data_IF_354416738280
#
_entry.id   IF_354416738280
#
_cell.length_a   1.000
_cell.length_b   1.000
_cell.length_c   1.000
_cell.angle_alpha   90.00
_cell.angle_beta   90.00
_cell.angle_gamma   90.00
#
_symmetry.space_group_name_H-M   'P 1'
#
loop_
_entity.id
_entity.type
_entity.pdbx_description
1 polymer ?
#
# COMPACT_ATOMS: atom_id res chain seq x y z
N UNK A 1 5.34 -5.82 -19.00
CA UNK A 1 5.76 -4.64 -19.47
C UNK A 1 6.07 -4.94 -20.64
N UNK A 2 6.03 -3.41 -21.52
CA UNK A 2 6.64 -3.68 -22.92
C UNK A 2 8.09 -3.47 -22.19
N UNK A 3 8.99 -3.95 -23.25
CA UNK A 3 10.23 -3.88 -23.47
C UNK A 3 10.81 -2.41 -23.95
N UNK A 4 10.31 -1.56 -24.42
CA UNK A 4 10.52 0.01 -24.29
C UNK A 4 10.92 0.57 -22.92
N UNK A 5 9.49 0.26 -22.22
CA UNK A 5 9.19 0.60 -20.60
C UNK A 5 10.23 0.09 -19.83
N UNK A 6 10.85 -1.02 -20.20
CA UNK A 6 11.42 -2.23 -19.23
C UNK A 6 13.21 -1.17 -18.84
N UNK A 7 13.30 -0.28 -20.55
CA UNK A 7 14.99 -0.30 -20.36
C UNK A 7 14.78 1.30 -20.27
N UNK A 8 13.63 2.12 -20.25
CA UNK A 8 14.00 3.35 -20.02
C UNK A 8 13.71 3.44 -18.04
N UNK A 9 13.31 2.40 -17.60
CA UNK A 9 13.43 2.35 -16.46
C UNK A 9 14.85 1.62 -15.40
N UNK A 10 15.05 0.87 -16.33
CA UNK A 10 16.96 0.78 -15.98
C UNK A 10 18.14 1.37 -16.25
N UNK A 11 17.63 2.11 -17.01
CA UNK A 11 18.23 3.07 -17.68
C UNK A 11 18.60 4.03 -16.70
N UNK A 12 17.42 4.58 -16.13
CA UNK A 12 17.04 5.45 -15.08
C UNK A 12 17.68 5.27 -13.83
N UNK A 13 17.54 3.92 -13.36
CA UNK A 13 18.59 3.07 -12.22
C UNK A 13 19.40 3.11 -12.31
N UNK A 14 20.31 2.61 -13.22
CA UNK A 14 21.37 2.74 -13.70
C UNK A 14 22.15 4.53 -13.47
N UNK A 15 21.61 5.00 -14.20
CA UNK A 15 22.24 6.84 -14.69
C UNK A 15 22.06 7.05 -12.83
N UNK A 16 21.27 7.02 -12.33
CA UNK A 16 20.71 7.65 -10.71
C UNK A 16 22.15 6.98 -9.64
N UNK A 17 23.12 6.03 -10.42
CA UNK A 17 23.80 5.10 -9.52
C UNK A 17 25.34 5.45 -9.81
N UNK A 18 25.28 5.95 -11.24
CA UNK A 18 26.50 5.69 -12.10
C UNK A 18 26.98 7.04 -12.71
N UNK A 19 26.00 8.21 -12.40
CA UNK A 19 25.77 9.15 -13.38
C UNK A 19 26.15 8.71 -15.17
N UNK A 20 25.94 7.84 -15.46
CA UNK A 20 25.68 7.37 -16.94
C UNK A 20 24.67 6.30 -17.68
N UNK A 21 24.16 6.58 -18.97
CA UNK A 21 22.77 5.73 -19.38
C UNK A 21 23.59 4.58 -20.30
N UNK A 22 22.52 4.07 -20.25
CA UNK A 22 22.86 2.17 -20.98
C UNK A 22 23.49 2.60 -22.39
N UNK A 23 24.80 1.87 -22.62
CA UNK A 23 24.82 2.08 -23.93
C UNK A 23 24.48 0.85 -24.68
N UNK A 24 24.68 0.81 -26.06
CA UNK A 24 23.25 -0.35 -27.20
C UNK A 24 23.89 -1.73 -26.36
N UNK A 25 25.06 -1.99 -25.96
CA UNK A 25 25.28 -3.34 -25.85
C UNK A 25 25.19 -3.77 -24.38
N UNK A 26 24.78 -2.57 -23.44
CA UNK A 26 23.99 -3.27 -22.18
C UNK A 26 22.27 -2.65 -22.52
N UNK A 27 22.05 -1.91 -23.10
CA UNK A 27 20.43 -2.10 -24.16
C UNK A 27 20.11 -3.54 -24.38
N UNK A 28 21.10 -4.59 -25.09
CA UNK A 28 20.99 -5.16 -25.76
C UNK A 28 20.60 -6.80 -24.89
N UNK A 29 21.66 -6.65 -24.00
CA UNK A 29 21.58 -7.72 -22.79
C UNK A 29 20.45 -7.40 -21.78
N UNK A 30 19.83 -6.37 -21.70
CA UNK A 30 18.73 -6.46 -20.92
C UNK A 30 17.36 -6.28 -21.76
N UNK A 31 17.46 -6.44 -23.03
CA UNK A 31 16.26 -6.68 -23.96
C UNK A 31 16.63 -8.27 -23.77
N UNK A 32 17.88 -8.49 -24.14
CA UNK A 32 17.88 -10.04 -24.55
C UNK A 32 17.43 -10.94 -23.01
N UNK A 33 18.04 -10.53 -22.14
CA UNK A 33 17.48 -11.00 -20.69
C UNK A 33 15.84 -10.98 -20.32
N UNK A 34 15.32 -10.23 -21.15
CA UNK A 34 13.55 -9.67 -20.87
C UNK A 34 12.92 -11.11 -21.41
N UNK A 35 13.61 -11.14 -22.90
CA UNK A 35 13.12 -12.61 -23.92
C UNK A 35 13.86 -13.44 -23.50
N UNK A 36 14.18 -13.98 -22.22
CA UNK A 36 14.70 -14.91 -22.30
C UNK A 36 15.89 -15.51 -23.42
N UNK A 37 16.48 -14.67 -23.89
CA UNK A 37 17.67 -15.07 -25.38
C UNK A 37 18.87 -15.49 -24.69
N UNK A 38 19.46 -16.25 -25.07
CA UNK A 38 20.54 -16.74 -25.01
C UNK A 38 21.82 -15.71 -25.25
N UNK A 39 23.12 -15.69 -24.23
CA UNK A 39 23.95 -14.83 -24.79
C UNK A 39 24.95 -14.49 -26.16
N UNK A 40 25.01 -16.33 -26.58
CA UNK A 40 25.55 -15.94 -27.95
C UNK A 40 24.47 -15.36 -29.00
N UNK A 41 23.41 -15.31 -28.57
CA UNK A 41 22.04 -15.04 -29.57
C UNK A 41 22.03 -13.20 -29.74
N UNK A 42 22.24 -12.59 -28.45
CA UNK A 42 22.60 -11.66 -27.96
C UNK A 42 23.84 -10.61 -28.44
N UNK A 43 24.92 -11.84 -28.55
CA UNK A 43 26.83 -12.00 -29.06
C UNK A 43 26.71 -11.51 -30.68
N UNK A 44 25.54 -12.73 -31.39
CA UNK A 44 25.11 -12.12 -32.56
C UNK A 44 24.54 -11.47 -33.12
N UNK A 45 23.43 -10.54 -32.27
CA UNK A 45 22.37 -9.69 -32.82
C UNK A 45 23.58 -8.57 -32.36
N UNK A 46 24.17 -8.32 -31.43
CA UNK A 46 25.34 -6.79 -31.22
C UNK A 46 26.70 -7.24 -31.74
N UNK A 47 27.00 -7.46 -32.99
CA UNK A 47 28.45 -8.07 -33.51
C UNK A 47 29.34 -7.98 -32.56
N UNK A 48 29.35 -8.72 -31.37
CA UNK A 48 30.26 -9.25 -30.75
C UNK A 48 30.64 -10.32 -29.99
N UNK A 49 31.63 -10.52 -29.57
CA UNK A 49 32.05 -12.19 -28.58
C UNK A 49 31.13 -12.61 -27.79
N UNK A 50 30.79 -13.86 -27.14
CA UNK A 50 29.86 -14.11 -26.15
C UNK A 50 30.30 -13.86 -24.97
N UNK A 51 31.90 -14.03 -24.91
CA UNK A 51 32.60 -14.02 -23.68
C UNK A 51 32.73 -12.34 -23.76
N UNK A 52 32.62 -11.48 -24.25
CA UNK A 52 32.57 -10.00 -24.17
C UNK A 52 30.94 -9.58 -23.39
N UNK A 53 29.97 -10.15 -23.81
CA UNK A 53 28.95 -9.72 -23.48
C UNK A 53 28.53 -10.24 -21.88
N UNK A 54 28.96 -11.70 -22.01
CA UNK A 54 29.24 -12.28 -20.25
C UNK A 54 29.56 -11.03 -19.44
N UNK A 55 31.07 -10.74 -19.90
CA UNK A 55 31.91 -9.92 -19.06
C UNK A 55 30.85 -8.56 -18.73
N UNK A 56 30.31 -8.04 -19.54
CA UNK A 56 29.83 -6.95 -19.50
C UNK A 56 27.71 -6.82 -18.68
N UNK A 57 27.40 -8.19 -18.87
CA UNK A 57 26.26 -8.70 -18.52
C UNK A 57 26.71 -8.75 -16.87
N UNK A 58 27.66 -9.32 -16.52
CA UNK A 58 28.24 -9.65 -14.99
C UNK A 58 28.38 -8.08 -14.14
N UNK A 59 28.96 -7.42 -14.99
CA UNK A 59 29.01 -5.37 -14.38
C UNK A 59 27.49 -4.83 -14.11
N UNK A 60 26.77 -5.67 -15.25
CA UNK A 60 25.42 -4.97 -15.34
C UNK A 60 24.50 -4.88 -14.33
N UNK A 61 24.48 -6.42 -13.75
CA UNK A 61 24.12 -7.78 -12.77
C UNK A 61 24.46 -6.84 -11.21
N UNK A 62 25.60 -6.86 -11.15
CA UNK A 62 26.20 -6.26 -10.13
C UNK A 62 25.29 -4.57 -9.62
N UNK A 63 25.62 -3.84 -10.80
CA UNK A 63 24.82 -2.59 -10.74
C UNK A 63 23.52 -2.40 -10.56
N UNK A 64 22.88 -3.46 -11.09
CA UNK A 64 21.12 -3.60 -10.64
C UNK A 64 20.95 -3.76 -9.82
N UNK A 65 21.80 -5.07 -8.86
CA UNK A 65 21.86 -5.57 -7.78
C UNK A 65 22.17 -4.31 -6.55
N UNK A 66 22.70 -4.12 -6.54
CA UNK A 66 23.28 -2.66 -5.65
C UNK A 66 21.94 -1.51 -5.82
N UNK A 67 21.23 -1.00 -6.92
CA UNK A 67 20.40 -0.20 -7.08
C UNK A 67 18.85 -0.43 -6.77
N UNK A 68 19.02 -2.10 -7.08
CA UNK A 68 17.62 -2.33 -6.38
C UNK A 68 17.10 -3.41 -5.20
N UNK A 69 18.56 -3.12 -4.56
CA UNK A 69 18.93 -3.99 -3.01
C UNK A 69 18.62 -5.41 -2.87
N UNK A 70 18.96 -5.94 -4.18
CA UNK A 70 18.42 -7.55 -3.82
C UNK A 70 19.39 -8.09 -4.80
N UNK A 71 19.73 -9.29 -4.94
CA UNK A 71 20.76 -9.85 -6.18
C UNK A 71 19.83 -10.32 -7.47
N UNK A 72 19.94 -9.37 -8.04
CA UNK A 72 20.02 -8.94 -9.91
C UNK A 72 21.18 -10.32 -10.71
N UNK A 73 20.37 -11.39 -11.28
CA UNK A 73 20.85 -11.55 -12.61
C UNK A 73 19.95 -12.27 -13.48
N UNK A 74 20.37 -12.35 -15.01
CA UNK A 74 19.51 -13.08 -16.16
C UNK A 74 18.49 -13.35 -15.78
N UNK A 75 18.55 -14.39 -15.05
CA UNK A 75 16.84 -15.56 -14.65
C UNK A 75 16.16 -14.53 -14.18
N UNK A 76 16.41 -14.01 -13.24
CA UNK A 76 15.58 -12.79 -12.09
C UNK A 76 15.64 -11.26 -12.47
N UNK A 77 16.25 -10.97 -13.22
CA UNK A 77 15.87 -9.42 -13.86
C UNK A 77 14.70 -8.92 -13.84
N UNK A 78 13.76 -9.79 -15.05
CA UNK A 78 12.33 -9.41 -15.41
C UNK A 78 11.50 -9.46 -13.83
N UNK A 79 11.78 -10.09 -13.02
CA UNK A 79 10.82 -10.38 -11.68
C UNK A 79 11.29 -9.29 -11.17
N UNK A 80 12.75 -8.97 -10.43
CA UNK A 80 13.92 -7.77 -9.86
C UNK A 80 12.92 -6.49 -10.32
N UNK A 81 12.75 -6.15 -11.46
CA UNK A 81 12.56 -4.97 -12.51
C UNK A 81 11.11 -4.91 -12.41
N UNK A 82 9.87 -5.89 -12.12
CA UNK A 82 8.87 -5.75 -12.27
C UNK A 82 8.58 -5.46 -10.52
N UNK A 83 9.17 -5.78 -9.63
CA UNK A 83 8.97 -5.36 -8.11
C UNK A 83 9.36 -4.19 -8.21
N UNK A 84 10.28 -3.55 -8.32
CA UNK A 84 10.72 -2.35 -8.08
C UNK A 84 10.18 -1.16 -8.91
N UNK A 85 9.56 -1.56 -10.16
CA UNK A 85 8.25 -1.02 -10.15
C UNK A 85 7.28 -0.13 -9.38
N UNK A 86 6.69 -1.08 -8.35
CA UNK A 86 5.60 -0.59 -7.58
C UNK A 86 6.53 0.29 -6.21
N UNK A 87 7.77 -0.18 -6.10
CA UNK A 87 8.60 0.57 -5.12
C UNK A 87 9.00 2.37 -5.81
N UNK A 88 9.22 2.38 -7.21
CA UNK A 88 9.71 3.62 -7.85
C UNK A 88 8.46 4.21 -8.05
N UNK A 89 7.38 4.16 -8.16
CA UNK A 89 5.38 4.15 -8.15
C UNK A 89 5.55 5.08 -6.91
N UNK A 90 5.92 3.97 -5.57
CA UNK A 90 5.63 4.55 -4.45
C UNK A 90 6.90 5.39 -4.11
N UNK A 91 7.52 6.24 -4.72
CA UNK A 91 8.99 6.96 -4.69
C UNK A 91 8.47 8.26 -5.21
N UNK A 92 7.96 8.29 -6.66
CA UNK A 92 7.94 9.53 -7.67
C UNK A 92 7.49 10.84 -6.96
N UNK A 93 6.62 10.52 -5.92
CA UNK A 93 5.80 11.57 -5.00
C UNK A 93 7.03 12.14 -4.43
N UNK A 94 7.73 11.66 -4.17
CA UNK A 94 9.38 12.18 -3.09
C UNK A 94 10.33 13.18 -3.50
N UNK A 95 10.30 13.37 -5.20
CA UNK A 95 11.93 14.19 -5.45
C UNK A 95 11.05 14.82 -6.08
N UNK A 96 10.82 16.71 -6.32
CA UNK A 96 10.98 17.65 -6.45
C UNK A 96 12.67 18.29 -6.25
N UNK A 97 13.26 18.13 -7.33
CA UNK A 97 14.73 18.58 -7.26
C UNK A 97 14.70 19.90 -6.78
N UNK A 98 15.38 20.68 -5.94
CA UNK A 98 15.70 22.04 -5.68
C UNK A 98 17.24 22.44 -6.64
N UNK A 99 16.81 23.01 -7.93
CA UNK A 99 18.36 23.44 -8.13
C UNK A 99 18.64 24.86 -7.47
N UNK A 100 19.98 24.73 -7.06
CA UNK A 100 20.07 25.85 -5.94
C UNK A 100 21.58 25.74 -5.30
N UNK A 101 23.12 25.68 -6.10
CA UNK A 101 24.16 25.95 -5.76
C UNK A 101 25.37 25.14 -4.84
N UNK A 102 25.75 24.53 -4.99
CA UNK A 102 27.01 24.11 -4.76
C UNK A 102 28.12 25.22 -3.77
N UNK A 103 28.61 24.46 -3.01
CA UNK A 103 30.31 25.18 -2.43
C UNK A 103 30.57 23.92 -1.87
N UNK A 104 32.40 24.06 -2.51
CA UNK A 104 33.42 23.25 -2.26
C UNK A 104 34.12 23.36 -1.21
N UNK A 105 34.62 22.75 -0.30
CA UNK A 105 36.08 22.56 0.20
C UNK A 105 35.72 21.12 1.00
N UNK A 106 36.93 20.18 0.80
CA UNK A 106 38.00 19.50 0.51
C UNK A 106 38.50 19.56 1.17
N UNK A 107 39.79 18.80 1.46
CA UNK A 107 40.85 18.39 2.06
C UNK A 107 40.84 17.80 3.68
N UNK A 108 40.84 16.56 3.74
CA UNK A 108 41.73 15.60 4.49
C UNK A 108 42.18 15.44 5.79
N UNK A 109 43.06 14.49 6.18
CA UNK A 109 43.55 14.23 7.51
C UNK A 109 43.12 13.73 8.80
N UNK A 110 42.96 12.50 8.74
CA UNK A 110 43.94 12.23 10.18
C UNK A 110 43.33 11.48 11.59
N UNK A 111 43.35 10.49 12.02
CA UNK A 111 43.68 10.02 13.41
C UNK A 111 43.75 10.64 14.56
N UNK A 112 43.49 10.35 15.79
CA UNK A 112 44.31 10.33 16.94
C UNK A 112 44.13 10.16 17.91
N UNK A 113 43.73 8.75 19.25
CA UNK A 113 43.59 8.83 20.72
C UNK A 113 44.76 9.61 21.42
N UNK A 114 44.35 9.56 22.28
CA UNK A 114 43.62 9.42 23.98
C UNK A 114 44.04 10.31 24.85
N UNK A 115 42.96 9.70 26.20
CA UNK A 115 42.48 8.93 26.80
C UNK A 115 41.15 9.44 27.76
N UNK A 116 40.66 8.71 28.45
CA UNK A 116 39.76 8.95 29.62
C UNK A 116 40.01 9.67 30.41
N UNK A 117 39.06 10.08 30.93
CA UNK A 117 38.74 10.71 32.59
C UNK A 117 37.55 10.21 32.90
N UNK A 118 37.37 10.04 34.31
CA UNK A 118 36.35 9.74 34.80
C UNK A 118 35.61 10.61 36.15
N UNK A 119 34.73 10.62 35.96
CA UNK A 119 34.01 11.15 37.44
C UNK A 119 32.35 10.69 37.42
N UNK A 120 31.91 10.48 39.35
CA UNK A 120 31.15 9.67 39.32
C UNK A 120 30.11 9.73 38.96
N UNK A 121 29.30 8.11 39.06
CA UNK A 121 27.88 7.93 39.38
C UNK A 121 27.20 8.41 40.31
N UNK A 122 26.12 9.12 40.29
CA UNK A 122 25.17 9.05 41.72
C UNK A 122 24.11 8.47 41.15
N UNK A 123 23.32 7.82 42.25
CA UNK A 123 22.44 6.28 41.89
C UNK A 123 21.09 6.96 41.92
N UNK A 124 20.84 7.02 40.78
CA UNK A 124 18.46 7.46 40.52
C UNK A 124 18.82 6.23 40.40
N UNK A 125 17.18 5.62 40.80
CA UNK A 125 16.45 4.52 41.35
C UNK A 125 15.98 4.19 39.54
N UNK A 126 16.30 2.53 39.53
CA UNK A 126 15.24 2.01 38.18
C UNK A 126 14.16 1.89 38.96
N UNK A 127 13.59 2.90 37.97
CA UNK A 127 11.51 2.52 37.76
C UNK A 127 11.93 2.61 36.42
N UNK A 128 12.29 1.01 35.85
CA UNK A 128 12.01 1.03 34.46
C UNK A 128 10.62 0.37 34.25
N UNK A 129 9.71 1.61 33.55
CA UNK A 129 8.94 1.18 32.93
C UNK A 129 9.08 0.29 32.04
N UNK A 130 8.41 -0.86 31.76
CA UNK A 130 8.56 -2.02 30.38
C UNK A 130 9.03 -1.70 29.27
N UNK A 131 9.75 -1.63 28.72
CA UNK A 131 9.75 -0.87 27.22
C UNK A 131 9.05 -1.93 26.30
N UNK A 132 7.84 -1.63 25.45
CA UNK A 132 7.20 -2.15 24.49
C UNK A 132 8.25 -2.21 23.38
N UNK A 133 8.42 -3.63 23.18
CA UNK A 133 8.91 -4.01 21.89
C UNK A 133 8.89 -3.96 20.71
N UNK A 134 9.24 -3.05 19.60
CA UNK A 134 9.16 -2.63 18.64
C UNK A 134 9.42 -3.22 17.07
N UNK A 135 8.53 -4.24 16.26
CA UNK A 135 9.46 -4.90 15.27
C UNK A 135 8.62 -3.67 13.89
N UNK A 136 8.85 -3.33 13.24
CA UNK A 136 8.45 -1.89 12.38
C UNK A 136 9.20 -2.24 11.23
N UNK A 137 9.99 -3.30 11.01
CA UNK A 137 11.15 -3.15 9.54
C UNK A 137 10.23 -2.95 8.26
N UNK A 138 8.62 -3.74 8.09
CA UNK A 138 8.11 -3.99 6.94
C UNK A 138 7.12 -2.31 7.10
N UNK A 139 7.25 -1.49 7.99
CA UNK A 139 6.76 -0.26 7.69
C UNK A 139 6.98 0.53 7.18
N UNK A 140 6.47 1.38 6.35
CA UNK A 140 6.79 2.78 5.48
C UNK A 140 7.63 3.97 6.92
N UNK A 141 8.33 4.61 6.08
CA UNK A 141 8.59 5.69 7.03
C UNK A 141 7.56 6.64 7.28
N UNK A 142 7.30 7.03 8.62
CA UNK A 142 6.49 7.76 9.67
C UNK A 142 7.09 9.73 8.42
N UNK A 143 7.82 9.84 7.88
CA UNK A 143 8.14 11.32 7.19
C UNK A 143 6.75 11.06 6.31
N UNK A 144 5.97 10.28 5.91
CA UNK A 144 5.21 10.92 4.90
C UNK A 144 3.59 11.31 5.41
N UNK A 145 3.88 11.59 7.02
CA UNK A 145 2.66 11.59 7.59
C UNK A 145 2.52 13.26 8.03
N UNK A 146 4.00 13.85 7.85
CA UNK A 146 4.44 15.22 8.33
C UNK A 146 4.91 16.46 7.43
N UNK A 147 4.23 16.23 6.20
CA UNK A 147 4.65 17.41 5.09
C UNK A 147 3.46 18.44 5.32
N UNK A 148 3.61 18.76 6.35
CA UNK A 148 3.11 20.21 7.04
C UNK A 148 4.34 20.05 7.99
N UNK A 149 4.84 21.64 7.43
CA UNK A 149 6.05 22.64 8.05
C UNK A 149 6.08 22.73 9.78
N UNK A 150 4.51 22.97 10.07
CA UNK A 150 4.23 23.21 11.17
C UNK A 150 4.02 22.40 11.82
N UNK A 151 3.78 21.08 11.66
CA UNK A 151 3.77 19.36 12.20
C UNK A 151 2.10 18.93 12.53
N UNK A 152 1.25 19.72 12.11
CA UNK A 152 -0.46 19.88 12.60
C UNK A 152 -1.32 19.30 11.33
N UNK A 153 -0.26 18.07 10.90
CA UNK A 153 -1.45 17.12 10.11
C UNK A 153 -2.18 16.41 11.13
N UNK A 154 -2.43 16.39 12.83
CA UNK A 154 -2.84 16.09 13.60
C UNK A 154 -4.16 16.04 13.91
N UNK A 155 -5.11 16.59 13.00
CA UNK A 155 -6.34 16.46 12.96
C UNK A 155 -6.90 16.14 11.83
N UNK A 156 -6.29 15.52 11.34
CA UNK A 156 -6.86 14.64 9.63
C UNK A 156 -7.44 13.18 10.48
N UNK A 157 -8.22 12.55 10.45
CA UNK A 157 -8.93 11.20 10.81
C UNK A 157 -9.29 11.22 12.45
N UNK A 158 -9.19 12.19 13.08
CA UNK A 158 -9.25 12.13 14.75
C UNK A 158 -10.47 10.96 15.10
N UNK A 159 -11.55 11.48 14.45
CA UNK A 159 -13.03 10.12 14.92
C UNK A 159 -12.27 8.86 14.50
N UNK A 160 -11.74 8.47 13.23
CA UNK A 160 -11.34 6.88 12.90
C UNK A 160 -9.95 6.58 14.20
N UNK A 161 -9.44 7.53 14.78
CA UNK A 161 -8.27 7.12 15.59
C UNK A 161 -8.86 6.68 16.82
N UNK A 162 -9.95 8.05 17.38
CA UNK A 162 -10.53 7.30 18.50
C UNK A 162 -11.17 6.26 18.62
N UNK A 163 -11.96 5.77 17.38
CA UNK A 163 -12.88 4.65 17.31
C UNK A 163 -11.97 3.49 17.40
N UNK A 164 -10.92 3.01 16.71
CA UNK A 164 -9.88 2.05 16.45
C UNK A 164 -8.96 2.08 17.97
N UNK A 165 -9.04 3.20 18.70
CA UNK A 165 -8.05 3.72 20.00
C UNK A 165 -9.20 2.94 21.16
N UNK A 166 -10.48 3.10 21.19
CA UNK A 166 -11.87 2.28 21.65
C UNK A 166 -11.89 1.26 21.50
N UNK A 167 -12.30 0.77 20.86
CA UNK A 167 -12.18 -1.00 20.02
C UNK A 167 -10.90 -1.70 20.74
N UNK A 168 -9.80 -1.06 20.15
CA UNK A 168 -8.38 -1.66 20.55
C UNK A 168 -7.92 -2.06 22.37
N UNK A 169 -8.09 -0.50 22.87
CA UNK A 169 -7.59 -0.63 24.12
C UNK A 169 -8.73 -0.70 25.14
N UNK A 170 -9.68 -0.12 24.88
CA UNK A 170 -11.33 -0.28 25.44
C UNK A 170 -12.07 -1.32 25.44
N UNK A 171 -12.40 -1.59 24.42
CA UNK A 171 -13.31 -2.87 24.31
C UNK A 171 -12.46 -3.99 24.07
N UNK A 172 -11.12 -4.10 24.16
CA UNK A 172 -10.25 -5.20 23.69
C UNK A 172 -10.77 -6.16 22.66
N UNK A 173 -11.13 -5.20 21.52
CA UNK A 173 -11.82 -6.29 20.49
C UNK A 173 -10.01 -7.35 19.68
N UNK A 174 -10.17 -8.12 19.52
CA UNK A 174 -8.85 -9.41 18.96
C UNK A 174 -8.82 -9.09 17.39
N UNK A 175 -9.77 -8.19 16.50
CA UNK A 175 -9.25 -8.16 15.39
C UNK A 175 -9.75 -7.25 14.76
N UNK A 176 -9.31 -6.31 14.00
CA UNK A 176 -9.71 -4.64 13.60
C UNK A 176 -9.15 -4.93 12.03
N UNK A 177 -10.56 -4.66 11.32
CA UNK A 177 -10.10 -4.65 10.04
C UNK A 177 -9.96 -2.97 9.12
N UNK A 178 -9.33 -2.38 8.85
CA UNK A 178 -9.41 -1.04 8.74
C UNK A 178 -9.70 -0.54 6.77
N UNK A 179 -10.81 -0.64 6.17
CA UNK A 179 -10.88 -1.02 4.91
C UNK A 179 -10.88 0.18 4.48
N UNK A 180 -10.94 -0.01 3.12
CA UNK A 180 -10.88 1.39 1.70
C UNK A 180 -10.14 1.42 0.41
N UNK A 181 -10.45 2.18 -0.68
CA UNK A 181 -10.07 2.14 -1.78
C UNK A 181 -8.65 2.72 -1.61
N UNK A 182 -7.44 2.71 -2.82
CA UNK A 182 -6.53 2.91 -2.70
C UNK A 182 -6.39 4.33 -2.24
N UNK A 183 -4.97 4.38 -1.70
CA UNK A 183 -4.37 5.81 -1.61
C UNK A 183 -5.24 6.33 -0.53
N UNK A 184 -6.74 5.87 0.23
CA UNK A 184 -7.41 6.64 1.49
C UNK A 184 -6.93 6.82 2.57
N UNK A 185 -5.38 6.52 3.09
CA UNK A 185 -4.35 6.46 4.36
C UNK A 185 -5.01 5.79 5.42
N UNK A 186 -5.13 4.26 5.01
CA UNK A 186 -5.01 3.10 5.67
C UNK A 186 -3.80 3.06 6.29
N UNK A 187 -3.07 2.87 6.08
CA UNK A 187 -1.31 2.64 6.24
C UNK A 187 -1.03 4.08 7.21
N UNK A 188 -1.34 4.88 6.73
CA UNK A 188 -1.33 6.25 7.63
C UNK A 188 -1.95 6.55 8.75
N UNK A 189 -3.18 5.67 9.06
CA UNK A 189 -4.34 5.65 9.93
C UNK A 189 -3.72 4.63 11.12
N UNK A 190 -2.94 3.64 10.88
CA UNK A 190 -2.41 2.48 11.66
C UNK A 190 -0.98 3.30 12.21
N UNK A 191 -0.05 3.95 11.56
CA UNK A 191 1.10 4.06 12.01
C UNK A 191 1.10 5.21 13.00
N UNK A 192 -0.44 6.09 13.09
CA UNK A 192 -0.78 7.13 13.96
C UNK A 192 -1.36 6.89 14.98
N UNK A 193 -1.95 4.84 14.78
CA UNK A 193 -2.77 4.92 16.10
C UNK A 193 -1.77 3.74 16.65
N UNK A 194 -0.43 3.26 16.27
CA UNK A 194 0.49 2.47 17.02
C UNK A 194 1.07 3.65 17.78
N UNK A 195 1.42 4.74 16.98
CA UNK A 195 2.27 6.18 17.85
C UNK A 195 1.13 5.95 19.24
N UNK A 196 0.07 6.31 19.48
CA UNK A 196 -1.03 6.64 20.47
C UNK A 196 -0.69 5.36 21.11
N UNK A 197 -1.13 4.11 20.26
CA UNK A 197 -1.56 3.29 21.65
C UNK A 197 -0.11 2.17 22.28
N UNK A 198 0.44 2.06 21.22
CA UNK A 198 1.51 0.98 21.51
C UNK A 198 2.36 1.02 22.96
N UNK A 199 2.14 1.84 23.84
CA UNK A 199 2.31 1.78 25.05
C UNK A 199 1.65 0.82 25.76
N UNK A 200 -0.05 0.33 25.36
CA UNK A 200 -0.66 -0.76 26.35
C UNK A 200 -0.41 -1.67 25.96
N UNK A 201 0.75 -2.38 25.06
CA UNK A 201 1.00 -3.38 24.49
C UNK A 201 2.66 -3.75 24.88
N UNK A 202 3.04 -4.94 25.08
CA UNK A 202 4.42 -5.61 25.09
C UNK A 202 4.85 -5.73 24.28
N UNK A 203 4.16 -6.23 23.09
CA UNK A 203 4.87 -5.51 21.71
C UNK A 203 4.02 -5.29 20.25
N UNK A 204 4.66 -4.87 19.57
CA UNK A 204 3.69 -4.01 18.27
C UNK A 204 4.73 -4.71 16.96
N UNK A 205 4.03 -4.96 16.06
CA UNK A 205 4.83 -5.95 15.11
C UNK A 205 4.17 -5.28 13.48
N UNK A 206 4.84 -4.80 12.85
CA UNK A 206 4.50 -4.86 11.74
C UNK A 206 5.15 -5.92 10.08
N UNK A 207 3.80 -6.21 9.48
CA UNK A 207 4.46 -7.25 8.46
C UNK A 207 3.67 -6.63 7.20
N UNK A 208 4.11 -6.79 5.96
CA UNK A 208 3.42 -6.42 4.67
C UNK A 208 3.63 -7.32 3.75
N UNK A 209 2.16 -7.98 3.59
CA UNK A 209 1.92 -8.53 2.97
C UNK A 209 2.04 -8.40 1.17
N UNK A 210 2.73 -7.54 1.22
CA UNK A 210 2.51 -7.02 -0.21
C UNK A 210 3.21 -7.86 -1.57
N UNK A 211 4.09 -8.81 -1.31
CA UNK A 211 4.72 -9.73 -2.12
C UNK A 211 3.97 -11.03 -1.91
N UNK A 212 2.58 -11.23 -1.22
CA UNK A 212 2.28 -12.19 -1.06
C UNK A 212 2.50 -13.30 -0.32
N UNK A 213 3.23 -13.21 0.68
CA UNK A 213 3.74 -14.31 1.50
C UNK A 213 2.63 -15.71 2.03
N UNK A 214 2.98 -16.88 1.87
CA UNK A 214 2.28 -18.15 2.40
C UNK A 214 2.37 -17.82 3.99
N UNK A 215 1.14 -18.28 4.73
CA UNK A 215 0.93 -18.43 5.79
C UNK A 215 2.26 -18.86 6.71
N UNK A 216 2.84 -19.76 6.45
CA UNK A 216 4.03 -20.62 6.81
C UNK A 216 5.29 -19.34 7.15
N UNK A 217 5.59 -18.32 5.95
CA UNK A 217 6.33 -17.35 6.29
C UNK A 217 5.99 -16.53 7.11
N UNK A 218 4.89 -16.11 7.01
CA UNK A 218 4.15 -14.86 8.17
C UNK A 218 4.29 -15.60 9.94
N UNK A 219 3.91 -16.80 9.69
CA UNK A 219 3.76 -17.24 11.04
C UNK A 219 5.76 -17.48 11.63
N UNK A 220 6.09 -18.12 10.42
CA UNK A 220 7.46 -18.06 11.14
C UNK A 220 8.13 -16.13 11.43
N UNK A 221 7.76 -15.13 9.97
CA UNK A 221 8.47 -14.02 10.83
C UNK A 221 7.99 -13.44 11.83
N UNK A 222 6.46 -13.92 12.51
CA UNK A 222 6.08 -13.33 13.25
C UNK A 222 6.82 -14.16 14.69
N UNK A 223 6.79 -15.44 14.99
CA UNK A 223 7.35 -16.52 15.92
C UNK A 223 8.60 -16.31 16.31
N UNK A 224 9.48 -15.91 15.60
CA UNK A 224 10.86 -15.91 15.80
C UNK A 224 10.93 -14.26 16.70
N UNK A 225 10.41 -13.17 16.01
CA UNK A 225 10.61 -11.89 17.28
C UNK A 225 9.91 -12.17 18.24
N UNK A 226 8.22 -12.57 18.37
CA UNK A 226 7.32 -12.48 19.35
C UNK A 226 8.46 -13.83 20.71
N UNK A 227 9.30 -15.32 20.18
CA UNK A 227 9.58 -15.40 20.89
C UNK A 227 11.26 -15.67 21.26
N UNK A 228 11.44 -14.81 20.54
CA UNK A 228 12.99 -14.34 20.35
C UNK A 228 13.91 -15.84 20.18
N UNK A 229 14.06 -16.37 19.03
CA UNK A 229 14.01 -17.77 18.87
C UNK A 229 14.56 -17.92 17.35
N UNK A 230 15.99 -18.83 17.08
CA UNK A 230 16.23 -18.88 15.80
C UNK A 230 14.86 -19.80 15.19
N UNK A 231 15.25 -19.90 13.44
CA UNK A 231 14.32 -21.05 12.82
C UNK A 231 14.70 -22.35 13.05
N UNK A 232 15.07 -22.52 13.25
CA UNK A 232 15.71 -24.31 13.70
C UNK A 232 14.50 -24.88 14.92
N UNK A 233 14.31 -23.80 15.44
CA UNK A 233 13.99 -24.44 17.29
C UNK A 233 12.19 -24.09 16.84
N UNK A 234 12.11 -23.89 15.53
CA UNK A 234 10.35 -23.52 15.38
C UNK A 234 9.64 -24.60 14.92
N UNK A 235 8.80 -24.97 14.97
CA UNK A 235 8.01 -26.52 14.46
C UNK A 235 7.56 -26.07 13.21
N UNK A 236 7.85 -26.73 12.15
CA UNK A 236 7.23 -26.95 10.78
C UNK A 236 6.22 -26.68 10.49
N UNK A 237 5.18 -27.33 10.86
CA UNK A 237 3.59 -27.31 10.47
C UNK A 237 2.99 -26.33 10.75
N UNK A 238 2.05 -25.89 9.96
CA UNK A 238 0.63 -24.44 10.14
C UNK A 238 0.35 -24.53 11.47
N UNK A 239 -0.24 -25.92 12.06
CA UNK A 239 -0.87 -26.44 13.34
C UNK A 239 -0.59 -25.79 14.82
N UNK A 240 0.41 -26.30 14.36
CA UNK A 240 1.47 -26.41 15.54
C UNK A 240 2.71 -24.84 15.75
N UNK A 241 2.59 -24.04 14.72
CA UNK A 241 2.81 -22.59 14.42
C UNK A 241 1.72 -21.70 14.99
N UNK A 242 0.96 -21.81 14.78
CA UNK A 242 -0.56 -21.30 15.02
C UNK A 242 -0.92 -21.68 16.43
N UNK A 243 -0.56 -23.03 16.91
CA UNK A 243 -0.79 -23.30 18.64
C UNK A 243 -0.52 -22.47 19.47
N UNK A 244 0.86 -22.21 18.90
CA UNK A 244 2.09 -21.65 19.55
C UNK A 244 2.17 -20.37 19.80
N UNK A 245 1.68 -19.97 18.43
CA UNK A 245 1.45 -18.53 18.34
C UNK A 245 0.13 -18.09 19.55
N UNK A 246 -0.79 -18.74 18.98
CA UNK A 246 -2.41 -18.39 20.50
C UNK A 246 -1.85 -18.39 21.43
N UNK A 247 -1.06 -19.35 21.69
CA UNK A 247 -0.40 -19.70 23.55
C UNK A 247 0.29 -17.95 23.77
N UNK A 248 1.07 -17.80 22.94
CA UNK A 248 2.15 -16.20 22.99
C UNK A 248 0.72 -15.41 23.01
N UNK A 249 -0.46 -15.33 22.35
CA UNK A 249 -0.91 -13.93 22.27
C UNK A 249 -2.04 -14.07 23.51
N UNK A 250 -2.16 -14.96 23.96
CA UNK A 250 -2.99 -15.47 25.24
C UNK A 250 -2.16 -14.95 26.58
N UNK A 251 -0.70 -15.51 27.04
CA UNK A 251 0.33 -14.91 27.86
C UNK A 251 0.77 -13.49 27.81
N UNK A 252 1.16 -12.89 26.73
CA UNK A 252 1.43 -11.66 26.26
C UNK A 252 0.15 -10.79 25.33
N UNK A 253 0.07 -9.61 25.49
CA UNK A 253 -0.78 -8.07 24.84
C UNK A 253 0.02 -7.83 23.90
N UNK A 254 -0.05 -8.34 22.69
CA UNK A 254 0.57 -7.87 21.30
C UNK A 254 -0.42 -7.07 20.19
N UNK A 255 0.34 -6.24 19.58
CA UNK A 255 -0.19 -5.80 18.25
C UNK A 255 0.15 -6.09 17.05
N UNK A 256 -0.57 -6.70 16.45
CA UNK A 256 0.27 -7.03 15.34
C UNK A 256 -0.82 -6.10 14.09
N UNK A 257 0.15 -5.97 12.87
CA UNK A 257 -0.17 -5.12 12.02
C UNK A 257 -0.12 -6.09 10.35
N UNK A 258 -0.96 -6.09 9.77
CA UNK A 258 -0.83 -6.97 8.65
C UNK A 258 -1.48 -5.86 7.58
N UNK A 259 -0.26 -5.34 6.78
CA UNK A 259 -0.72 -4.00 5.73
C UNK A 259 -0.77 -5.23 4.43
N UNK A 260 -1.25 -3.99 3.33
CA UNK A 260 -1.16 -4.66 1.95
C UNK A 260 -2.44 -5.84 2.02
N UNK A 261 -3.11 -6.56 2.91
CA UNK A 261 -3.71 -7.71 2.89
C UNK A 261 -4.30 -8.07 1.18
N UNK A 262 -4.75 -7.31 0.91
CA UNK A 262 -5.65 -7.41 -0.42
C UNK A 262 -4.75 -8.50 -1.30
N UNK A 263 -3.41 -8.35 -1.52
CA UNK A 263 -2.95 -9.04 -1.84
C UNK A 263 -3.17 -10.85 -2.27
N UNK A 264 -2.78 -11.23 -0.62
CA UNK A 264 -3.06 -12.50 -0.51
C UNK A 264 -4.81 -12.77 -0.76
N UNK A 265 -5.63 -12.08 -1.16
CA UNK A 265 -6.86 -11.85 -1.49
C UNK A 265 -6.66 -12.35 -3.32
N UNK A 266 -8.00 -12.89 -3.66
CA UNK A 266 -8.05 -13.53 -5.34
C UNK A 266 -8.11 -12.44 -6.02
N UNK A 267 -7.76 -12.49 -7.49
CA UNK A 267 -8.30 -11.15 -8.26
C UNK A 267 -9.14 -12.49 -9.51
N UNK A 268 -9.91 -11.65 -10.09
CA UNK A 268 -11.23 -12.49 -11.27
C UNK A 268 -12.21 -12.88 -9.93
N UNK A 269 -12.36 -12.83 -8.71
CA UNK A 269 -13.19 -13.43 -7.77
C UNK A 269 -13.96 -12.43 -6.79
N UNK A 270 -15.26 -12.46 -6.28
CA UNK A 270 -15.78 -11.62 -5.61
C UNK A 270 -15.09 -11.60 -4.52
N UNK A 271 -15.29 -10.27 -3.50
CA UNK A 271 -14.56 -9.83 -2.46
C UNK A 271 -14.52 -10.96 -1.16
N UNK A 272 -12.62 -11.17 -0.40
CA UNK A 272 -13.02 -11.69 0.35
C UNK A 272 -12.49 -12.94 0.15
N UNK A 273 -12.78 -13.57 -0.86
CA UNK A 273 -11.69 -14.95 -1.67
C UNK A 273 -10.29 -14.78 -1.30
N UNK A 274 -9.83 -16.07 -0.97
CA UNK A 274 -8.34 -15.87 -1.36
C UNK A 274 -8.31 -16.23 -2.26
N UNK A 275 -6.29 -16.37 -2.27
CA UNK A 275 -5.61 -16.86 -3.49
C UNK A 275 -5.50 -18.37 -2.91
N UNK A 276 -5.52 -19.44 -4.13
CA UNK A 276 -5.12 -20.40 -4.12
C UNK A 276 -3.86 -20.71 -2.62
N UNK A 277 -2.52 -19.64 -2.88
CA UNK A 277 -1.56 -20.16 -2.26
C UNK A 277 -1.69 -19.42 -0.99
N UNK A 278 -2.78 -19.07 -0.54
CA UNK A 278 -2.79 -18.04 0.90
C UNK A 278 -4.21 -18.80 1.34
N UNK A 279 -4.56 -19.33 1.04
CA UNK A 279 -6.07 -19.80 1.46
C UNK A 279 -6.50 -20.26 3.06
N UNK A 280 -5.35 -20.86 3.58
CA UNK A 280 -4.79 -21.12 4.85
C UNK A 280 -4.91 -20.27 5.94
N UNK A 281 -4.51 -18.49 5.49
CA UNK A 281 -4.56 -17.65 6.03
C UNK A 281 -6.05 -17.32 6.40
N UNK A 282 -6.93 -18.11 6.21
CA UNK A 282 -8.38 -18.20 6.75
C UNK A 282 -8.59 -19.08 8.35
N UNK A 283 -7.75 -19.64 8.26
CA UNK A 283 -7.54 -20.29 9.93
C UNK A 283 -6.92 -19.90 11.11
N UNK A 284 -6.15 -19.04 10.26
CA UNK A 284 -5.14 -17.81 11.14
C UNK A 284 -6.60 -16.51 11.54
N UNK A 285 -6.60 -16.22 10.61
CA UNK A 285 -8.17 -15.08 10.63
C UNK A 285 -9.07 -15.59 12.06
N UNK A 286 -9.79 -16.39 11.51
CA UNK A 286 -10.58 -17.60 12.25
C UNK A 286 -10.60 -17.63 13.63
N UNK A 287 -8.73 -18.49 13.86
CA UNK A 287 -8.51 -18.43 15.32
C UNK A 287 -8.16 -17.23 16.11
N UNK A 288 -7.88 -15.90 15.25
CA UNK A 288 -7.51 -14.83 16.34
C UNK A 288 -9.25 -14.20 16.48
N UNK A 289 -10.32 -14.43 15.49
CA UNK A 289 -11.20 -13.73 15.81
C UNK A 289 -12.23 -14.85 16.81
N UNK A 290 -11.61 -16.09 16.86
CA UNK A 290 -13.15 -16.62 17.53
C UNK A 290 -12.77 -17.27 18.56
N UNK A 291 -11.24 -16.90 19.31
CA UNK A 291 -10.89 -17.31 20.64
C UNK A 291 -10.56 -16.43 21.43
N UNK A 292 -10.56 -16.35 22.86
CA UNK A 292 -10.03 -15.63 23.82
C UNK A 292 -8.59 -15.44 23.98
N UNK A 293 -7.97 -14.08 23.70
CA UNK A 293 -6.77 -13.46 23.97
C UNK A 293 -6.51 -12.38 24.77
N UNK A 294 -5.14 -11.80 25.06
CA UNK A 294 -5.29 -10.55 25.12
C UNK A 294 -4.44 -9.35 24.38
N UNK A 295 -4.05 -10.30 22.61
CA UNK A 295 -3.72 -9.48 21.84
C UNK A 295 -4.76 -8.68 20.78
N UNK A 296 -3.96 -8.02 19.93
CA UNK A 296 -4.91 -7.47 18.88
C UNK A 296 -4.58 -7.87 17.31
N UNK A 297 -5.01 -8.14 16.25
CA UNK A 297 -4.78 -7.71 14.99
C UNK A 297 -5.35 -7.10 14.41
N UNK A 298 -4.40 -6.16 13.39
CA UNK A 298 -5.26 -5.04 12.49
C UNK A 298 -4.73 -5.55 11.18
N UNK A 299 -6.00 -5.42 10.48
CA UNK A 299 -5.70 -5.54 8.66
C UNK A 299 -5.92 -4.34 8.09
N UNK A 300 -4.95 -3.93 7.20
CA UNK A 300 -5.14 -2.94 6.69
C UNK A 300 -5.45 -3.52 4.93
N UNK A 301 -6.70 -3.46 4.40
CA UNK A 301 -7.03 -4.04 3.27
C UNK A 301 -7.93 -3.24 1.92
N UNK A 302 -7.95 -3.37 1.19
CA UNK A 302 -8.83 -2.56 0.18
C UNK A 302 -9.99 -2.91 0.32
N UNK A 303 -10.44 -4.58 0.45
CA UNK A 303 -11.86 -5.49 1.08
C UNK A 303 -11.31 -6.69 2.27
N UNK A 304 -12.71 -6.45 3.14
CA UNK A 304 -12.40 -7.72 4.08
C UNK A 304 -12.07 -8.78 3.93
N UNK A 305 -11.46 -9.89 4.07
CA UNK A 305 -11.13 -11.53 3.79
C UNK A 305 -12.91 -11.57 4.52
N UNK A 306 -13.24 -12.81 3.42
CA UNK A 306 -14.54 -13.37 4.19
C UNK A 306 -15.00 -13.42 5.84
N UNK A 307 -13.93 -13.81 7.21
CA UNK A 307 -13.78 -14.17 8.11
C UNK A 307 -14.23 -12.68 8.39
N UNK A 308 -13.59 -11.54 8.30
CA UNK A 308 -13.93 -10.63 8.57
C UNK A 308 -15.41 -10.04 8.46
N UNK A 309 -16.22 -10.55 7.55
CA UNK A 309 -17.35 -10.62 7.29
C UNK A 309 -18.80 -11.50 8.31
N UNK A 310 -18.41 -12.70 7.93
CA UNK A 310 -18.52 -13.66 9.26
C UNK A 310 -18.71 -13.55 10.33
N UNK A 311 -17.55 -13.09 10.67
CA UNK A 311 -17.41 -12.76 13.02
C UNK A 311 -17.55 -11.38 13.19
N UNK A 312 -17.92 -10.63 12.39
CA UNK A 312 -18.34 -9.46 12.47
C UNK A 312 -20.04 -9.19 13.54
N UNK A 313 -19.77 -8.51 14.19
CA UNK A 313 -21.27 -8.43 15.10
C UNK A 313 -21.40 -7.53 16.37
N UNK A 314 -21.96 -6.66 16.76
CA UNK A 314 -22.37 -5.77 17.75
C UNK A 314 -21.68 -6.45 19.15
N UNK A 315 -21.90 -7.87 19.90
CA UNK A 315 -20.84 -8.07 20.81
C UNK A 315 -20.11 -8.96 20.13
N UNK A 316 -19.18 -8.65 18.79
CA UNK A 316 -17.77 -9.58 18.20
C UNK A 316 -16.65 -8.92 18.81
N UNK A 317 -15.72 -9.65 19.05
CA UNK A 317 -14.74 -8.97 18.89
C UNK A 317 -13.74 -9.00 17.89
N UNK A 318 -14.67 -8.87 16.32
CA UNK A 318 -13.87 -9.02 15.47
C UNK A 318 -14.65 -7.45 14.84
N UNK A 319 -14.20 -6.22 14.91
CA UNK A 319 -14.42 -5.24 14.25
C UNK A 319 -14.08 -4.39 12.93
N UNK A 320 -14.59 -3.97 12.40
CA UNK A 320 -14.20 -3.08 10.55
C UNK A 320 -14.75 -1.69 10.66
N UNK A 321 -13.62 -1.06 10.03
CA UNK A 321 -13.87 0.46 10.18
C UNK A 321 -13.58 0.94 8.06
N UNK A 322 -14.39 1.43 7.83
CA UNK A 322 -14.38 1.36 6.19
C UNK A 322 -13.98 3.04 6.41
N UNK A 323 -13.18 3.47 5.36
CA UNK A 323 -12.34 4.42 5.31
C UNK A 323 -13.18 5.51 4.32
N UNK A 324 -13.51 6.53 4.52
CA UNK A 324 -14.24 7.69 3.30
C UNK A 324 -13.00 8.34 3.11
N UNK A 325 -13.59 9.69 2.75
CA UNK A 325 -12.50 10.83 2.33
C UNK A 325 -11.88 11.50 3.60
N UNK A 326 -11.01 12.13 3.37
CA UNK A 326 -10.65 12.78 4.81
C UNK A 326 -11.48 14.47 5.11
N UNK A 327 -12.37 14.70 4.14
CA UNK A 327 -13.36 15.46 3.85
C UNK A 327 -12.41 17.03 4.02
N UNK A 328 -12.61 18.08 4.75
CA UNK A 328 -12.17 19.51 4.91
C UNK A 328 -10.83 19.93 5.37
N UNK A 329 -9.85 18.77 5.93
CA UNK A 329 -8.65 18.32 6.23
C UNK A 329 -7.84 18.34 5.09
N UNK A 330 -8.62 17.92 3.85
CA UNK A 330 -8.22 17.97 2.27
C UNK A 330 -7.32 18.98 2.00
N UNK A 331 -7.52 20.22 2.57
CA UNK A 331 -7.19 22.06 2.60
C UNK A 331 -5.84 22.14 2.86
N UNK A 332 -4.99 20.71 3.61
CA UNK A 332 -3.83 21.05 4.43
C UNK A 332 -3.19 20.56 3.35
N UNK A 333 -3.32 19.34 2.21
CA UNK A 333 -2.58 19.07 1.28
C UNK A 333 -2.41 20.10 0.16
N UNK A 334 -3.84 20.92 -0.05
CA UNK A 334 -3.53 22.19 -1.10
C UNK A 334 -2.42 23.11 -0.58
N UNK A 335 -2.63 23.59 1.01
CA UNK A 335 -1.44 24.53 1.50
C UNK A 335 -0.07 24.26 0.98
N UNK A 336 0.16 22.90 1.33
CA UNK A 336 1.56 22.30 1.54
C UNK A 336 1.71 22.47 0.05
N UNK A 337 0.98 21.76 -1.20
CA UNK A 337 1.17 21.62 -2.65
C UNK A 337 0.83 23.90 -2.92
N UNK A 338 1.16 24.78 -1.90
CA UNK A 338 0.74 25.78 -2.38
C UNK A 338 -0.18 26.37 -3.43
N UNK A 339 -1.55 25.54 -3.29
CA UNK A 339 -2.08 26.14 -4.38
C UNK A 339 -2.88 27.10 -4.00
N UNK A 340 -3.31 28.12 -5.21
CA UNK A 340 -3.98 29.58 -4.93
C UNK A 340 -5.87 28.91 -4.89
N UNK A 341 -6.73 30.01 -4.51
CA UNK A 341 -7.93 30.26 -5.06
C UNK A 341 -8.90 28.87 -4.07
N UNK A 342 -8.24 29.50 -2.34
CA UNK A 342 -9.06 28.40 -1.44
C UNK A 342 -10.45 28.20 -1.68
N UNK A 343 -10.88 29.35 -2.05
CA UNK A 343 -12.37 28.93 -2.55
C UNK A 343 -12.81 28.63 -3.42
N UNK A 344 -12.59 27.49 -4.36
CA UNK A 344 -12.28 26.44 -5.18
C UNK A 344 -12.01 24.92 -4.27
N UNK A 345 -11.15 25.20 -3.34
CA UNK A 345 -10.76 24.00 -2.64
C UNK A 345 -11.78 23.03 -2.52
N UNK A 346 -13.33 23.40 -1.70
CA UNK A 346 -13.82 21.78 -2.02
C UNK A 346 -14.52 21.72 -2.97
N UNK A 347 -14.35 21.94 -4.42
CA UNK A 347 -15.17 21.72 -5.56
C UNK A 347 -13.49 19.99 -5.87
N UNK A 348 -12.54 20.75 -5.91
CA UNK A 348 -11.88 19.76 -5.69
C UNK A 348 -11.56 18.13 -4.92
N UNK A 349 -11.98 18.51 -3.63
CA UNK A 349 -11.97 17.85 -2.74
C UNK A 349 -13.22 17.00 -2.58
N UNK A 350 -14.48 17.45 -3.23
CA UNK A 350 -15.80 16.61 -3.49
C UNK A 350 -15.36 16.04 -5.06
N UNK A 351 -15.02 16.70 -6.58
CA UNK A 351 -14.68 15.23 -6.90
C UNK A 351 -13.65 14.39 -6.73
N UNK A 352 -12.93 14.30 -6.38
CA UNK A 352 -12.04 13.34 -5.77
C UNK A 352 -11.95 12.58 -4.38
N UNK A 353 -13.11 12.88 -4.34
CA UNK A 353 -13.74 12.19 -3.00
C UNK A 353 -13.24 12.32 -1.49
N UNK A 354 -12.38 13.46 -1.72
CA UNK A 354 -11.23 13.44 -0.50
C UNK A 354 -10.68 12.62 0.16
N UNK A 355 -9.92 11.55 -1.63
CA UNK A 355 -9.03 11.01 -1.42
C UNK A 355 -7.66 11.14 -1.28
N UNK A 356 -6.84 11.23 -0.07
CA UNK A 356 -5.17 11.86 -0.21
C UNK A 356 -4.38 11.64 -1.21
N UNK A 357 -4.28 10.73 -1.41
CA UNK A 357 -3.49 10.24 -2.81
C UNK A 357 -3.62 11.44 -4.12
N UNK A 358 -4.88 11.01 -4.55
CA UNK A 358 -5.75 11.25 -5.57
C UNK A 358 -5.63 12.90 -5.71
N UNK A 359 -5.65 13.34 -4.57
CA UNK A 359 -5.48 14.71 -4.41
C UNK A 359 -4.02 15.28 -4.23
N UNK A 360 -3.43 14.76 -3.31
CA UNK A 360 -1.71 14.80 -3.76
C UNK A 360 -1.28 14.98 -5.26
N UNK A 361 -2.07 14.06 -5.91
CA UNK A 361 -1.39 13.86 -7.68
C UNK A 361 -1.98 14.77 -8.03
N UNK A 362 -3.38 15.42 -8.12
CA UNK A 362 -3.85 16.06 -8.59
C UNK A 362 -3.25 17.89 -8.58
N UNK A 363 -3.13 18.19 -6.96
CA UNK A 363 -2.66 19.39 -6.74
C UNK A 363 -0.80 19.41 -7.09
N UNK A 364 -0.11 18.33 -7.66
CA UNK A 364 0.90 18.36 -8.11
C UNK A 364 1.12 18.61 -9.79
N UNK A 365 -0.25 18.43 -10.49
CA UNK A 365 -0.77 18.68 -11.74
C UNK A 365 -0.84 19.60 -11.93
N UNK A 366 -1.75 20.60 -11.38
CA UNK A 366 -2.50 22.15 -10.95
C UNK A 366 -1.48 22.82 -10.21
N UNK A 367 -0.24 22.28 -9.15
CA UNK A 367 1.22 23.51 -9.61
C UNK A 367 2.24 23.21 -10.74
N UNK A 368 1.98 21.91 -11.45
CA UNK A 368 3.12 21.83 -12.28
C UNK A 368 2.93 22.39 -13.70
N UNK A 369 1.40 22.62 -13.91
CA UNK A 369 1.16 23.20 -14.96
C UNK A 369 0.31 24.90 -15.41
N UNK A 370 -0.48 24.82 -14.34
CA UNK A 370 -1.19 26.03 -13.87
C UNK A 370 -0.82 26.70 -12.67
N UNK A 371 0.44 26.21 -12.38
CA UNK A 371 1.26 27.12 -11.39
C UNK A 371 0.56 27.69 -9.78
N UNK A 372 -0.20 26.85 -9.78
CA UNK A 372 -1.27 26.55 -8.20
C UNK A 372 -2.44 27.50 -8.46
N UNK A 373 -2.67 27.74 -9.44
CA UNK A 373 -3.99 28.57 -10.27
C UNK A 373 -5.20 27.51 -9.90
N UNK A 374 -6.18 27.03 -9.22
CA UNK A 374 -7.21 26.18 -9.30
C UNK A 374 -8.19 26.87 -10.10
N UNK A 375 -8.58 27.93 -10.25
CA UNK A 375 -9.77 28.42 -10.64
C UNK A 375 -8.99 28.50 -11.96
N UNK A 376 -7.60 28.21 -12.71
CA UNK A 376 -7.67 28.13 -14.29
C UNK A 376 -7.55 26.80 -14.59
N UNK A 377 -7.71 26.08 -14.04
CA UNK A 377 -7.55 24.38 -14.31
C UNK A 377 -9.24 23.80 -14.00
N UNK A 378 -9.89 24.40 -13.18
CA UNK A 378 -11.52 24.03 -12.82
C UNK A 378 -12.03 24.63 -14.37
N UNK A 379 -11.53 25.33 -15.36
CA UNK A 379 -11.97 25.73 -16.60
C UNK A 379 -11.94 24.64 -17.31
N UNK A 380 -11.48 23.63 -17.35
CA UNK A 380 -11.22 22.26 -18.36
C UNK A 380 -10.86 20.75 -18.14
N UNK A 381 -12.67 20.72 -17.81
CA UNK A 381 -13.37 19.48 -17.00
C UNK A 381 -12.76 19.39 -15.52
N UNK A 382 -13.93 19.32 -14.83
CA UNK A 382 -13.95 19.46 -13.21
C UNK A 382 -13.57 18.00 -12.83
N UNK A 383 -13.33 17.20 -13.79
CA UNK A 383 -12.21 16.12 -13.29
C UNK A 383 -11.35 15.43 -14.43
N UNK A 384 -10.41 15.58 -13.38
CA UNK A 384 -9.00 15.33 -14.47
C UNK A 384 -8.37 14.19 -14.00
N UNK A 385 -8.02 12.70 -15.20
CA UNK A 385 -7.94 11.67 -14.46
C UNK A 385 -6.20 11.04 -15.11
N UNK A 386 -4.92 11.99 -15.10
CA UNK A 386 -3.58 11.79 -15.63
C UNK A 386 -3.45 10.18 -15.33
N UNK A 387 -2.32 9.84 -16.24
CA UNK A 387 -2.00 8.69 -16.22
C UNK A 387 -1.63 8.00 -14.83
N UNK A 388 -0.80 9.24 -13.61
CA UNK A 388 -0.63 8.54 -12.91
C UNK A 388 -1.98 7.76 -12.23
N UNK A 389 -3.06 9.25 -12.11
CA UNK A 389 -4.09 8.83 -10.95
C UNK A 389 -4.29 7.39 -11.59
N UNK A 390 -4.62 7.28 -13.06
CA UNK A 390 -5.61 6.39 -13.44
C UNK A 390 -4.44 4.73 -13.41
N UNK A 391 -3.47 5.01 -12.78
CA UNK A 391 -2.26 3.91 -12.40
C UNK A 391 -2.98 3.41 -11.09
N UNK A 392 -3.05 4.30 -10.38
CA UNK A 392 -3.53 3.88 -8.87
C UNK A 392 -4.76 3.23 -8.96
N UNK A 393 -5.76 2.97 -9.77
CA UNK A 393 -7.30 2.56 -9.62
C UNK A 393 -6.44 1.08 -10.96
N UNK A 394 -6.23 1.06 -11.49
CA UNK A 394 -6.15 -0.04 -12.23
C UNK A 394 -5.50 -1.49 -12.07
N UNK A 395 -5.21 -1.57 -10.65
CA UNK A 395 -4.93 -2.78 -10.10
C UNK A 395 -6.31 -3.08 -9.22
N UNK A 396 -6.73 -2.52 -9.29
CA UNK A 396 -8.26 -2.02 -8.10
C UNK A 396 -8.93 -2.79 -8.65
N UNK A 397 -9.16 -2.42 -10.49
CA UNK A 397 -10.18 -2.36 -11.27
C UNK A 397 -10.31 -3.72 -11.71
N UNK A 398 -8.66 -4.32 -12.44
CA UNK A 398 -8.39 -5.63 -12.91
C UNK A 398 -8.91 -6.85 -12.05
N UNK A 399 -8.94 -6.50 -10.91
CA UNK A 399 -8.92 -7.35 -9.96
C UNK A 399 -10.08 -8.00 -9.75
N UNK A 400 -11.52 -7.46 -10.44
CA UNK A 400 -13.00 -7.58 -10.40
C UNK A 400 -13.29 -8.92 -11.15
N UNK A 401 -14.52 -9.32 -10.73
CA UNK A 401 -14.57 -10.66 -11.45
C UNK A 401 -15.70 -9.87 -12.32
N UNK A 402 -16.12 -10.99 -13.46
CA UNK A 402 -16.39 -10.71 -14.36
C UNK A 402 -17.82 -9.66 -14.59
N UNK A 403 -18.60 -10.35 -13.38
CA UNK A 403 -19.69 -9.48 -12.70
C UNK A 403 -19.68 -8.42 -12.25
N UNK A 404 -18.43 -7.96 -11.49
CA UNK A 404 -18.29 -6.59 -10.91
C UNK A 404 -18.04 -5.63 -12.18
N UNK A 405 -17.40 -6.43 -13.02
CA UNK A 405 -16.51 -5.20 -14.61
C UNK A 405 -18.15 -5.19 -14.72
N UNK A 406 -19.31 -5.70 -15.03
CA UNK A 406 -20.59 -5.96 -16.10
C UNK A 406 -21.16 -4.91 -15.37
N UNK A 407 -21.23 -5.11 -14.32
CA UNK A 407 -22.04 -4.25 -12.88
C UNK A 407 -21.68 -2.77 -13.26
N UNK A 408 -20.17 -2.98 -12.44
CA UNK A 408 -19.41 -1.39 -12.82
C UNK A 408 -19.39 -0.27 -13.88
N UNK A 409 -19.46 -1.03 -14.87
CA UNK A 409 -19.39 -0.45 -16.40
C UNK A 409 -20.88 -0.35 -16.24
N UNK A 410 -21.84 -0.59 -16.10
CA UNK A 410 -22.96 -0.12 -16.02
C UNK A 410 -23.89 1.34 -14.95
N UNK A 411 -23.12 0.50 -13.87
CA UNK A 411 -23.10 1.79 -12.76
C UNK A 411 -22.56 2.98 -13.72
N UNK A 412 -21.41 3.00 -14.00
CA UNK A 412 -20.51 4.20 -14.88
C UNK A 412 -21.64 4.70 -15.74
N UNK A 413 -22.01 4.24 -16.51
CA UNK A 413 -22.74 5.16 -18.00
C UNK A 413 -24.11 6.01 -16.79
N UNK A 414 -24.61 5.71 -16.30
CA UNK A 414 -25.46 5.73 -15.26
C UNK A 414 -25.03 7.26 -14.86
N UNK A 415 -25.82 8.65 -15.03
CA UNK A 415 -25.61 10.03 -14.63
C UNK A 415 -26.12 10.20 -13.28
N UNK A 416 -27.44 9.58 -12.86
CA UNK A 416 -27.57 9.45 -11.86
C UNK A 416 -27.50 8.05 -10.30
N UNK A 417 -27.35 8.33 -9.25
CA UNK A 417 -27.88 6.90 -8.52
C UNK A 417 -28.43 6.26 -8.80
N UNK A 418 -28.66 4.83 -8.82
CA UNK A 418 -29.71 3.46 -9.51
C UNK A 418 -30.05 3.10 -8.82
N UNK A 419 -31.38 2.82 -8.62
CA UNK A 419 -31.76 1.36 -7.63
C UNK A 419 -32.15 0.45 -8.59
N UNK A 420 -31.91 -0.98 -7.58
CA UNK A 420 -32.23 -2.11 -8.09
C UNK A 420 -33.28 -2.59 -8.51
N UNK A 421 -34.44 -2.03 -8.51
CA UNK A 421 -35.70 -2.07 -10.02
C UNK A 421 -35.06 -1.70 -11.25
N UNK A 422 -34.45 -0.61 -11.15
CA UNK A 422 -33.85 -0.13 -12.61
C UNK A 422 -32.40 -1.08 -12.93
N UNK A 423 -31.61 -1.57 -12.07
CA UNK A 423 -30.61 -2.20 -12.41
C UNK A 423 -31.32 -4.21 -12.74
N UNK A 424 -32.09 -4.34 -12.55
CA UNK A 424 -33.18 -5.54 -12.44
C UNK A 424 -33.39 -5.45 -14.38
N UNK A 425 -34.31 -4.10 -15.11
CA UNK A 425 -35.25 -3.88 -15.71
C UNK A 425 -34.09 -4.24 -17.16
N UNK A 426 -32.55 -3.80 -17.41
CA UNK A 426 -32.24 -3.47 -18.48
C UNK A 426 -30.76 -5.03 -18.31
N UNK A 427 -30.88 -6.12 -17.77
CA UNK A 427 -30.55 -7.18 -17.38
C UNK A 427 -30.26 -8.66 -17.41
N UNK A 428 -29.67 -9.26 -18.09
CA UNK A 428 -29.15 -10.92 -18.18
C UNK A 428 -28.34 -11.04 -16.91
N UNK A 429 -29.11 -10.85 -15.91
CA UNK A 429 -28.79 -11.05 -14.74
C UNK A 429 -29.58 -11.56 -13.58
N UNK A 430 -29.60 -12.19 -13.05
CA UNK A 430 -30.45 -12.68 -11.90
C UNK A 430 -30.59 -12.01 -10.92
N UNK A 431 -31.80 -11.70 -10.03
CA UNK A 431 -31.54 -10.57 -8.77
C UNK A 431 -29.86 -11.42 -7.77
N UNK A 432 -30.21 -12.77 -7.40
CA UNK A 432 -28.84 -13.54 -7.05
C UNK A 432 -27.45 -12.85 -7.27
N UNK A 433 -26.83 -12.76 -9.03
CA UNK A 433 -25.93 -11.69 -9.44
C UNK A 433 -25.70 -10.51 -8.91
N UNK A 434 -27.06 -9.44 -9.05
CA UNK A 434 -26.93 -7.86 -9.20
C UNK A 434 -26.25 -8.56 -7.87
N UNK A 435 -27.34 -8.64 -6.26
CA UNK A 435 -26.93 -8.79 -4.82
C UNK A 435 -25.47 -9.32 -4.68
N UNK A 436 -25.17 -10.40 -5.27
CA UNK A 436 -23.79 -10.51 -4.95
C UNK A 436 -22.62 -9.57 -5.84
N UNK A 437 -22.80 -9.13 -6.81
CA UNK A 437 -21.88 -8.70 -7.46
C UNK A 437 -22.00 -6.88 -6.93
N UNK A 438 -23.19 -6.58 -6.22
CA UNK A 438 -22.88 -5.32 -5.69
C UNK A 438 -22.75 -5.26 -4.37
N UNK A 439 -22.86 -6.30 -3.22
CA UNK A 439 -22.36 -6.56 -2.21
C UNK A 439 -20.44 -6.63 -2.45
N UNK A 440 -20.32 -7.25 -3.36
CA UNK A 440 -18.87 -7.17 -3.65
C UNK A 440 -18.12 -5.97 -3.96
N UNK A 441 -18.70 -5.02 -4.73
CA UNK A 441 -18.36 -3.63 -5.33
C UNK A 441 -18.51 -2.68 -4.13
N UNK A 442 -19.53 -2.94 -2.99
CA UNK A 442 -19.72 -2.39 -1.38
C UNK A 442 -18.32 -2.17 -0.58
N UNK A 443 -18.06 -3.70 -0.94
CA UNK A 443 -16.78 -4.18 0.64
C UNK A 443 -15.56 -3.68 0.03
N UNK A 444 -15.32 -3.71 -1.82
CA UNK A 444 -14.22 -3.02 -2.70
C UNK A 444 -14.15 -1.95 -2.29
N UNK A 445 -14.97 -0.78 -1.51
CA UNK A 445 -15.04 0.61 -1.81
C UNK A 445 -15.46 1.26 -3.14
N UNK A 446 -16.20 0.58 -3.54
CA UNK A 446 -16.08 1.08 -5.34
C UNK A 446 -17.47 1.43 -5.97
N UNK A 447 -18.23 0.81 -4.93
CA UNK A 447 -19.87 1.46 -4.96
C UNK A 447 -20.40 1.99 -3.38
N UNK A 448 -20.80 3.14 -3.89
CA UNK A 448 -21.42 3.83 -2.48
C UNK A 448 -22.91 3.33 -2.63
N UNK A 449 -23.33 3.75 -2.09
CA UNK A 449 -24.87 3.58 -1.32
C UNK A 449 -25.56 4.75 -0.68
N UNK A 450 -26.80 5.15 -1.51
CA UNK A 450 -27.18 6.18 -0.86
C UNK A 450 -29.03 6.03 -0.50
N UNK A 451 -29.25 6.53 0.21
CA UNK A 451 -30.78 6.11 0.70
C UNK A 451 -31.50 7.50 0.54
N UNK A 452 -32.65 7.71 -0.50
CA UNK A 452 -33.45 8.75 -0.61
C UNK A 452 -34.79 8.02 -0.52
N UNK A 453 -35.66 8.78 -0.15
CA UNK A 453 -37.21 8.41 -0.16
C UNK A 453 -37.83 6.86 0.14
N UNK A 454 -37.10 6.66 1.34
CA UNK A 454 -37.24 4.61 1.39
C UNK A 454 -36.34 4.01 0.30
N UNK A 455 -36.07 4.61 -1.06
CA UNK A 455 -35.36 3.58 -1.89
C UNK A 455 -33.48 3.61 -1.36
N UNK A 456 -33.49 2.39 -1.63
CA UNK A 456 -31.88 2.47 -1.38
C UNK A 456 -30.97 2.30 -3.38
N UNK A 457 -30.53 3.56 -3.48
CA UNK A 457 -29.62 3.71 -4.60
C UNK A 457 -28.37 3.15 -4.57
N UNK A 458 -27.74 2.77 -6.07
CA UNK A 458 -26.03 2.84 -5.86
C UNK A 458 -25.65 3.80 -6.94
N UNK A 459 -24.43 3.67 -6.35
CA UNK A 459 -23.85 5.19 -7.39
C UNK A 459 -22.13 4.55 -7.46
N UNK A 460 -21.25 5.00 -8.33
CA UNK A 460 -19.84 4.90 -8.35
C UNK A 460 -19.28 6.10 -8.21
N UNK A 461 -18.48 5.95 -7.13
CA UNK A 461 -17.34 7.46 -7.37
C UNK A 461 -16.89 7.95 -8.47
N UNK A 462 -17.05 9.38 -8.56
CA UNK A 462 -16.70 9.86 -9.75
C UNK A 462 -15.11 9.67 -10.52
N UNK A 463 -14.36 9.43 -10.10
CA UNK A 463 -13.14 9.39 -10.36
C UNK A 463 -13.14 7.64 -10.92
N UNK A 464 -13.29 6.77 -9.69
CA UNK A 464 -13.84 5.50 -10.49
C UNK A 464 -14.38 5.31 -12.07
N UNK A 465 -15.85 5.79 -12.17
CA UNK A 465 -16.52 6.53 -13.09
C UNK A 465 -15.72 6.67 -13.99
N UNK A 466 -15.12 8.15 -14.56
CA UNK A 466 -14.57 8.29 -14.83
C UNK A 466 -13.33 7.52 -15.62
N UNK A 467 -12.79 6.64 -15.04
CA UNK A 467 -11.34 5.78 -15.50
C UNK A 467 -12.32 4.64 -16.29
N UNK A 468 -13.72 4.52 -15.33
CA UNK A 468 -13.80 2.62 -16.49
C UNK A 468 -14.81 3.28 -17.45
N UNK A 469 -15.16 4.63 -17.69
CA UNK A 469 -15.84 4.89 -19.09
C UNK A 469 -14.64 5.28 -20.21
N UNK A 470 -13.15 5.30 -19.39
CA UNK A 470 -11.88 5.66 -20.21
C UNK A 470 -10.99 4.35 -20.68
N UNK A 471 -11.55 3.41 -19.61
CA UNK A 471 -10.91 2.35 -20.18
C UNK A 471 -11.84 0.83 -19.91
N UNK A 472 -12.34 0.45 -21.06
CA UNK A 472 -13.46 -0.30 -21.09
C UNK A 472 -12.98 -1.69 -20.55
N UNK A 473 -13.97 -1.65 -19.20
CA UNK A 473 -13.65 -3.21 -18.25
C UNK A 473 -14.38 -4.12 -19.16
N UNK A 474 -13.57 -4.98 -20.53
CA UNK A 474 -14.44 -5.81 -21.02
C UNK A 474 -14.13 -7.62 -20.41
#
# INVERSE_FOLDING_TARGET
MDVKKVLKLADNLVFTKTGEHLDDLQQAILRGAWKGQRYSKIAEESHCTEGHVRNVASELWQVLSDVLGENVNKLNFRSALERSQFAYFSNYGKNSLQIGNVNVCDNSLQSSEIPKSRSPSTPTSDTSQPQTRLDLADAPHISSLSDSPDGDSSHARTSELATLEKWIVQEKCNLAAILGISGIGKTALSLHLIQKIQHNFECVIWRSLRHSPPLETTLKNLLEFLLNKPEIELPTSIPDRLSLLMEYLRKNRCLIILDDVQTILGSGQLAGNYRPECENYSILLRQIGETTHNSCLILNSWEPPREITALKGENSPVRSLQLKGIGTAAAEIFRNKKLLNPEKWENLINAYRGNPLWLKIVATTIQEIFRGRVAEFLKYDMLFLGEELAATLHPQINRLSELEKKLISRLSREANPVSIEQLLKDADLSPSELFNGLQSLGRRSLVEIEEQENETLFNVCPVVRQYVLSNPVN
#
